data_IF_504233338607
#
_entry.id   IF_504233338607
#
_cell.length_a   1.000
_cell.length_b   1.000
_cell.length_c   1.000
_cell.angle_alpha   90.00
_cell.angle_beta   90.00
_cell.angle_gamma   90.00
#
_symmetry.space_group_name_H-M   'P 1'
#
loop_
_entity.id
_entity.type
_entity.pdbx_description
1 polymer ?
#
# COMPACT_ATOMS: atom_id res chain seq x y z
N UNK A 1 -3.04 4.90 -16.25
CA UNK A 1 -2.77 3.66 -16.38
C UNK A 1 -2.65 2.94 -15.04
N UNK A 2 -3.13 1.48 -14.84
CA UNK A 2 -3.23 1.00 -13.77
C UNK A 2 -1.45 1.55 -12.82
N UNK A 3 -0.22 1.24 -13.69
CA UNK A 3 0.88 1.81 -13.00
C UNK A 3 1.24 2.81 -12.66
N UNK A 4 0.22 4.10 -12.89
CA UNK A 4 0.48 5.07 -12.11
C UNK A 4 -0.62 5.69 -10.69
N UNK A 5 -1.33 4.62 -10.33
CA UNK A 5 -1.74 4.25 -9.14
C UNK A 5 -1.18 3.44 -8.39
N UNK A 6 -0.20 3.10 -8.40
CA UNK A 6 0.88 2.38 -7.92
C UNK A 6 1.46 2.56 -7.41
N UNK A 7 2.16 4.04 -8.52
CA UNK A 7 3.11 4.82 -7.93
C UNK A 7 3.48 5.51 -6.40
N UNK A 8 2.29 6.11 -6.32
CA UNK A 8 2.37 6.82 -5.02
C UNK A 8 2.51 5.62 -3.49
N UNK A 9 2.07 4.92 -3.47
CA UNK A 9 2.43 3.84 -2.39
C UNK A 9 3.69 2.54 -2.58
N UNK A 10 4.23 2.69 -3.69
CA UNK A 10 5.83 2.28 -3.90
C UNK A 10 6.85 3.14 -3.46
N UNK A 11 6.09 4.20 -3.77
CA UNK A 11 6.90 5.54 -3.41
C UNK A 11 7.05 5.37 -1.75
N UNK A 12 6.03 5.58 -1.66
CA UNK A 12 6.07 5.05 0.18
C UNK A 12 6.69 4.27 0.77
N UNK A 13 6.84 2.95 -0.06
CA UNK A 13 7.27 1.42 0.31
C UNK A 13 8.80 1.82 0.73
N UNK A 14 9.56 2.65 -0.23
CA UNK A 14 10.83 2.53 -0.13
C UNK A 14 10.93 3.99 0.67
N UNK A 15 10.36 4.64 1.31
CA UNK A 15 10.94 5.42 2.59
C UNK A 15 10.67 4.70 3.68
N UNK A 16 9.48 3.62 3.48
CA UNK A 16 9.39 2.89 4.76
C UNK A 16 10.81 1.79 4.64
N UNK A 17 11.09 1.90 3.83
CA UNK A 17 12.36 0.61 4.38
C UNK A 17 13.43 1.16 4.24
N UNK A 18 13.83 2.25 4.08
CA UNK A 18 14.63 3.58 3.77
C UNK A 18 15.04 3.82 5.66
N UNK A 19 13.75 4.17 6.54
CA UNK A 19 13.33 4.63 7.34
C UNK A 19 14.59 3.69 8.84
N UNK A 20 14.54 2.50 8.86
CA UNK A 20 15.71 1.90 9.95
C UNK A 20 17.21 2.03 9.65
N UNK A 21 17.15 2.08 7.96
CA UNK A 21 18.94 3.23 8.02
C UNK A 21 19.16 4.40 8.47
N UNK A 22 17.93 5.41 8.22
CA UNK A 22 18.66 6.48 8.94
C UNK A 22 18.70 6.28 10.19
N UNK A 23 17.62 5.41 11.08
CA UNK A 23 17.96 5.57 12.35
C UNK A 23 19.44 4.70 12.85
N UNK A 24 20.10 4.05 11.70
CA UNK A 24 21.23 3.58 12.03
C UNK A 24 22.28 4.35 12.10
N UNK A 25 22.16 5.38 10.83
CA UNK A 25 23.18 6.82 10.78
C UNK A 25 22.88 7.54 11.70
N UNK A 26 22.00 7.75 12.31
CA UNK A 26 21.68 8.61 14.41
C UNK A 26 22.46 7.82 14.99
N UNK A 27 22.65 6.47 15.21
CA UNK A 27 22.97 5.79 16.41
C UNK A 27 24.63 5.88 16.12
N UNK A 28 25.23 5.83 14.54
CA UNK A 28 26.51 6.43 14.35
C UNK A 28 27.30 7.83 14.60
N UNK A 29 26.06 8.42 14.52
CA UNK A 29 26.57 10.17 14.58
C UNK A 29 26.58 10.12 16.30
N UNK A 30 25.55 9.76 17.22
CA UNK A 30 25.95 9.57 18.32
C UNK A 30 26.55 9.00 18.99
N UNK A 31 27.46 7.61 18.80
CA UNK A 31 28.74 7.09 18.92
C UNK A 31 29.89 8.15 18.35
N UNK A 32 30.01 8.74 17.43
CA UNK A 32 30.91 9.66 17.00
C UNK A 32 31.18 10.76 18.11
N UNK A 33 30.13 11.54 18.35
CA UNK A 33 29.82 12.62 19.40
C UNK A 33 30.31 11.84 20.75
N UNK A 34 29.74 10.48 20.84
CA UNK A 34 30.64 10.30 22.40
C UNK A 34 32.39 9.86 22.22
N UNK A 35 32.39 9.55 21.65
CA UNK A 35 33.62 9.04 21.29
C UNK A 35 34.66 10.06 21.44
N UNK A 36 34.39 11.61 21.02
CA UNK A 36 34.78 12.94 21.41
C UNK A 36 34.87 13.19 22.59
N UNK A 37 34.03 12.45 24.04
CA UNK A 37 34.12 13.14 25.08
C UNK A 37 34.63 12.10 26.11
N UNK A 38 35.46 10.84 24.94
CA UNK A 38 35.84 10.07 25.77
C UNK A 38 37.25 10.36 26.78
N UNK A 39 37.08 9.88 28.18
CA UNK A 39 37.71 9.86 29.33
C UNK A 39 37.12 11.28 30.14
N UNK A 40 35.73 11.98 29.64
CA UNK A 40 34.46 12.63 30.41
C UNK A 40 34.02 11.84 31.59
N UNK A 41 33.17 12.25 32.18
CA UNK A 41 32.73 11.57 33.51
C UNK A 41 31.68 10.47 32.77
N UNK A 42 31.37 9.42 33.44
CA UNK A 42 30.55 8.82 32.75
C UNK A 42 28.94 8.60 32.62
N UNK A 43 28.29 9.41 33.61
CA UNK A 43 27.05 9.97 33.14
C UNK A 43 26.92 10.57 31.69
N UNK A 44 27.81 11.77 31.65
CA UNK A 44 28.18 12.01 30.04
C UNK A 44 28.20 11.01 28.66
N UNK A 45 28.63 10.01 29.56
CA UNK A 45 29.12 9.21 28.01
C UNK A 45 27.64 8.66 27.87
N UNK A 46 27.03 7.77 29.04
CA UNK A 46 26.23 7.12 29.13
C UNK A 46 24.92 8.57 28.61
N UNK A 47 24.96 9.16 28.94
CA UNK A 47 23.40 10.47 27.90
C UNK A 47 23.52 10.52 26.74
N UNK A 48 25.06 10.71 26.17
CA UNK A 48 25.13 10.14 24.49
C UNK A 48 24.94 8.83 24.14
N UNK A 49 25.34 7.88 24.77
CA UNK A 49 24.76 6.74 24.01
C UNK A 49 23.53 6.61 24.51
N UNK A 50 22.82 7.09 25.23
CA UNK A 50 21.38 6.75 25.12
C UNK A 50 20.73 7.22 24.04
N UNK A 51 20.76 8.92 23.94
CA UNK A 51 20.72 9.18 22.74
C UNK A 51 20.69 8.54 21.45
N UNK A 52 22.10 8.07 21.44
CA UNK A 52 22.25 7.29 20.28
C UNK A 52 21.01 6.06 19.68
N UNK A 53 20.83 5.48 20.66
CA UNK A 53 19.82 4.44 21.05
C UNK A 53 18.50 4.90 20.73
N UNK A 54 17.88 5.57 21.15
CA UNK A 54 16.79 6.48 20.50
C UNK A 54 16.53 6.31 19.17
N UNK A 55 18.04 6.94 18.44
CA UNK A 55 17.80 6.82 16.96
C UNK A 55 17.25 5.58 16.55
N UNK A 56 17.99 4.80 17.13
CA UNK A 56 17.90 3.16 16.06
C UNK A 56 16.44 3.09 16.53
N UNK A 57 16.34 3.29 17.64
CA UNK A 57 14.84 2.22 18.14
C UNK A 57 13.44 3.10 17.16
N UNK A 58 13.61 4.65 17.21
CA UNK A 58 12.64 5.57 16.72
C UNK A 58 12.75 5.39 15.21
N UNK A 59 13.77 5.05 14.55
CA UNK A 59 14.10 4.59 12.87
C UNK A 59 13.09 3.72 12.40
N UNK A 60 13.73 2.23 13.24
CA UNK A 60 12.77 0.79 13.67
C UNK A 60 10.89 1.02 13.59
N UNK A 61 10.97 1.86 14.98
CA UNK A 61 9.65 2.24 15.59
C UNK A 61 8.74 2.64 14.58
N UNK A 62 9.15 3.84 14.05
CA UNK A 62 8.66 4.42 12.97
C UNK A 62 7.97 3.69 11.30
N UNK A 63 9.07 3.30 10.87
CA UNK A 63 8.99 2.52 9.84
C UNK A 63 7.72 1.30 9.54
N UNK A 64 7.61 0.25 10.95
CA UNK A 64 6.90 -0.45 10.67
C UNK A 64 5.98 -0.27 11.88
N UNK A 65 5.53 0.84 12.91
CA UNK A 65 4.25 0.78 13.33
C UNK A 65 3.26 1.87 12.72
N UNK A 66 4.42 2.79 11.73
CA UNK A 66 3.69 3.92 11.50
C UNK A 66 3.29 3.78 9.57
N UNK A 67 4.55 3.89 9.17
CA UNK A 67 4.95 3.89 8.07
C UNK A 67 3.84 2.61 6.83
N UNK A 68 4.99 1.66 7.26
CA UNK A 68 4.18 0.38 6.86
C UNK A 68 2.91 0.11 6.62
N UNK A 69 2.14 0.15 7.89
CA UNK A 69 0.31 -0.16 7.86
C UNK A 69 -0.37 0.73 7.04
N UNK A 70 0.23 2.22 6.88
CA UNK A 70 0.07 3.21 6.22
C UNK A 70 0.05 3.10 4.85
N UNK A 71 0.91 1.96 4.27
CA UNK A 71 1.36 2.11 2.72
C UNK A 71 0.43 1.00 2.28
N UNK A 72 0.00 -0.09 3.56
CA UNK A 72 -0.73 -1.36 3.41
C UNK A 72 -2.13 -0.38 2.71
N UNK A 73 -2.54 -0.37 3.67
CA UNK A 73 -3.78 0.37 4.09
C UNK A 73 -4.31 1.12 2.28
N UNK A 74 -3.05 2.13 1.98
CA UNK A 74 -2.98 2.70 0.61
C UNK A 74 -3.23 1.64 -0.75
N UNK A 75 -2.05 0.68 -0.42
CA UNK A 75 -2.11 -0.32 -1.97
C UNK A 75 -3.80 -0.84 -1.30
N UNK A 76 -4.44 -1.71 -0.62
CA UNK A 76 -5.44 -1.87 -0.73
C UNK A 76 -6.98 -1.10 -0.78
N UNK A 77 -6.68 0.15 -0.57
CA UNK A 77 -7.50 1.40 -1.65
C UNK A 77 -7.00 1.24 -2.92
N UNK A 78 -6.21 1.22 -3.48
CA UNK A 78 -6.31 1.60 -4.63
C UNK A 78 -5.95 0.33 -5.72
N UNK A 79 -5.59 -1.00 -4.81
CA UNK A 79 -6.33 -2.41 -5.32
C UNK A 79 -7.55 -2.60 -5.35
N UNK A 80 -8.49 -1.99 -4.80
CA UNK A 80 -10.03 -2.06 -4.83
C UNK A 80 -10.69 -1.03 -5.92
N UNK A 81 -10.36 0.21 -6.21
CA UNK A 81 -10.54 1.04 -7.15
C UNK A 81 -10.39 0.30 -8.54
N UNK A 82 -8.80 -0.38 -8.62
CA UNK A 82 -8.23 -0.32 -10.14
C UNK A 82 -9.48 -2.15 -9.92
N UNK A 83 -9.58 -2.91 -9.26
CA UNK A 83 -10.55 -3.96 -9.73
C UNK A 83 -11.78 -3.43 -10.39
N UNK A 84 -12.57 -2.44 -9.97
CA UNK A 84 -13.63 -1.54 -10.00
C UNK A 84 -13.58 -1.46 -11.93
N UNK A 85 -12.53 -0.67 -12.15
CA UNK A 85 -12.17 0.22 -13.41
C UNK A 85 -11.86 -1.07 -14.04
N UNK A 86 -10.91 -1.69 -13.73
CA UNK A 86 -10.91 -3.26 -14.75
C UNK A 86 -12.24 -3.70 -14.98
N UNK A 87 -12.98 -3.98 -14.29
CA UNK A 87 -14.20 -4.62 -14.32
C UNK A 87 -15.04 -3.84 -15.54
N UNK A 88 -14.87 -2.97 -15.48
CA UNK A 88 -15.71 -2.24 -16.40
C UNK A 88 -14.77 -1.93 -17.76
N UNK A 89 -13.59 -1.92 -17.96
CA UNK A 89 -12.69 -2.41 -18.97
C UNK A 89 -13.12 -3.23 -19.67
N UNK A 90 -12.33 -4.45 -19.21
CA UNK A 90 -13.33 -6.00 -19.85
C UNK A 90 -14.64 -5.90 -20.39
N UNK A 91 -15.58 -5.11 -19.85
CA UNK A 91 -16.94 -5.16 -20.29
C UNK A 91 -16.82 -4.39 -21.36
N UNK A 92 -16.43 -3.25 -21.53
CA UNK A 92 -16.37 -2.63 -22.92
C UNK A 92 -15.45 -2.92 -23.37
N UNK A 93 -14.52 -3.80 -23.33
CA UNK A 93 -13.66 -4.37 -24.43
C UNK A 93 -14.10 -5.43 -24.80
N UNK A 94 -15.20 -6.33 -24.16
CA UNK A 94 -15.65 -7.15 -24.88
C UNK A 94 -16.92 -6.94 -25.30
N UNK A 95 -17.55 -5.89 -25.38
CA UNK A 95 -18.89 -4.86 -26.23
C UNK A 95 -18.69 -4.48 -27.62
N UNK A 96 -17.05 -3.91 -27.12
CA UNK A 96 -16.18 -3.83 -28.48
C UNK A 96 -15.92 -4.82 -29.35
N UNK A 97 -15.75 -5.92 -29.01
CA UNK A 97 -15.65 -7.15 -29.79
C UNK A 97 -16.78 -7.87 -30.46
N UNK A 98 -18.13 -7.21 -30.38
CA UNK A 98 -18.89 -7.25 -31.00
C UNK A 98 -19.97 -8.48 -30.10
N UNK A 99 -19.86 -9.26 -28.75
CA UNK A 99 -20.31 -9.81 -28.37
C UNK A 99 -21.53 -9.59 -27.69
N UNK A 100 -22.09 -10.63 -27.94
CA UNK A 100 -23.70 -10.18 -27.11
C UNK A 100 -23.69 -9.16 -25.58
N UNK A 101 -24.27 -8.61 -25.07
CA UNK A 101 -24.08 -7.82 -23.76
C UNK A 101 -24.04 -8.44 -22.79
N UNK A 102 -25.07 -9.67 -22.84
CA UNK A 102 -25.30 -10.43 -21.50
C UNK A 102 -23.33 -11.49 -21.14
N UNK A 103 -23.22 -11.59 -22.21
CA UNK A 103 -21.62 -12.50 -22.47
C UNK A 103 -20.43 -11.37 -21.53
N UNK A 104 -20.81 -10.04 -22.25
CA UNK A 104 -19.94 -9.06 -21.97
C UNK A 104 -20.01 -8.63 -20.11
N UNK A 105 -20.76 -8.98 -19.90
CA UNK A 105 -21.23 -8.92 -18.31
C UNK A 105 -20.93 -10.15 -17.83
N UNK A 106 -20.27 -11.44 -18.35
CA UNK A 106 -20.47 -12.43 -17.77
C UNK A 106 -18.66 -12.52 -17.99
N UNK A 107 -18.36 -12.20 -18.53
CA UNK A 107 -16.89 -12.11 -18.72
C UNK A 107 -16.22 -11.30 -17.88
N UNK A 108 -17.01 -10.02 -17.62
CA UNK A 108 -16.32 -8.70 -16.80
C UNK A 108 -16.42 -9.28 -15.30
N UNK A 109 -17.12 -10.17 -14.78
CA UNK A 109 -17.50 -11.04 -13.56
C UNK A 109 -16.92 -11.69 -13.42
N UNK A 110 -16.44 -12.60 -14.48
CA UNK A 110 -15.34 -13.53 -14.50
C UNK A 110 -13.88 -12.93 -13.85
N UNK A 111 -13.45 -11.68 -14.43
CA UNK A 111 -12.58 -10.85 -13.97
C UNK A 111 -12.44 -9.96 -12.22
N UNK A 112 -13.50 -10.58 -11.50
CA UNK A 112 -13.45 -10.13 -10.12
C UNK A 112 -13.32 -10.89 -9.39
N UNK A 113 -12.46 -10.49 -8.01
CA UNK A 113 -11.94 -11.09 -7.35
C UNK A 113 -13.02 -12.55 -6.50
N UNK A 114 -12.56 -13.90 -6.86
CA UNK A 114 -13.27 -14.69 -6.73
C UNK A 114 -14.22 -14.57 -4.90
N UNK A 115 -13.59 -13.49 -4.17
CA UNK A 115 -13.91 -13.62 -2.95
C UNK A 115 -15.31 -12.33 -3.29
N UNK A 116 -15.36 -12.00 -3.97
CA UNK A 116 -16.21 -10.78 -4.39
C UNK A 116 -16.98 -10.91 -5.35
N UNK A 117 -17.16 -12.18 -5.88
CA UNK A 117 -17.83 -12.41 -7.14
C UNK A 117 -19.25 -12.43 -6.68
N UNK A 118 -20.16 -11.61 -7.31
CA UNK A 118 -21.50 -12.13 -7.43
C UNK A 118 -21.45 -13.65 -8.12
N UNK A 119 -22.87 -13.86 -8.06
CA UNK A 119 -23.39 -15.16 -8.60
C UNK A 119 -24.08 -15.02 -9.73
N UNK A 120 -23.83 -15.47 -10.73
CA UNK A 120 -23.83 -15.50 -12.10
C UNK A 120 -26.21 -15.25 -12.00
N UNK A 121 -26.96 -15.75 -11.31
CA UNK A 121 -27.98 -15.46 -10.84
C UNK A 121 -28.43 -14.44 -10.41
N UNK A 122 -27.55 -13.72 -9.61
CA UNK A 122 -27.70 -12.42 -8.78
C UNK A 122 -27.26 -11.19 -9.89
N UNK A 123 -26.05 -11.45 -10.33
CA UNK A 123 -25.99 -10.64 -11.71
C UNK A 123 -27.50 -10.33 -13.00
N UNK A 124 -27.94 -11.29 -13.65
CA UNK A 124 -28.84 -11.79 -14.13
C UNK A 124 -30.39 -10.95 -14.12
N UNK A 125 -30.52 -11.28 -12.19
CA UNK A 125 -31.63 -10.37 -11.89
C UNK A 125 -31.68 -8.60 -11.66
N UNK A 126 -29.94 -8.52 -11.50
CA UNK A 126 -30.35 -7.02 -10.93
C UNK A 126 -29.91 -6.40 -12.73
N UNK A 127 -29.25 -6.94 -13.66
CA UNK A 127 -29.72 -6.46 -15.13
C UNK A 127 -31.21 -6.42 -15.38
N UNK A 128 -31.74 -7.73 -15.17
CA UNK A 128 -33.27 -7.15 -15.71
C UNK A 128 -34.26 -6.29 -14.81
N UNK A 129 -33.68 -6.15 -13.89
CA UNK A 129 -34.26 -5.28 -12.57
C UNK A 129 -34.59 -3.73 -13.03
N UNK A 130 -32.95 -3.73 -13.73
CA UNK A 130 -32.58 -1.70 -14.55
C UNK A 130 -32.93 -1.58 -15.81
N UNK A 131 -33.47 -2.81 -16.24
CA UNK A 131 -33.75 -2.75 -17.73
C UNK A 131 -35.29 -2.88 -18.02
N UNK A 132 -35.88 -2.30 -16.71
CA UNK A 132 -37.36 -2.05 -16.19
C UNK A 132 -37.71 -0.88 -15.83
N UNK A 133 -36.60 0.13 -15.86
CA UNK A 133 -36.76 1.56 -15.74
C UNK A 133 -36.73 2.17 -16.94
N UNK A 134 -38.52 2.43 -17.42
CA UNK A 134 -38.48 3.35 -19.06
C UNK A 134 -38.61 4.79 -18.42
#
# INVERSE_FOLDING_TARGET
SHASEARAPDAMQAIADALPAVGIVACVLGIIVTMGHIGGAASEIGMAIGNALVGTFLGVMVAYVVVNPVVKALQLRNGSASQYLSCIRNAIECGARGEPPMNAVEFARRNIDPELRPTFSEVNKAVKERGKVK
#
